data_IF_824916434845
#
_entry.id   IF_824916434845
#
_cell.length_a   1.000
_cell.length_b   1.000
_cell.length_c   1.000
_cell.angle_alpha   90.00
_cell.angle_beta   90.00
_cell.angle_gamma   90.00
#
_symmetry.space_group_name_H-M   'P 1'
#
loop_
_entity.id
_entity.type
_entity.pdbx_description
1 polymer ?
#
# COMPACT_ATOMS: atom_id res chain seq x y z
N UNK A 1 50.26 -45.93 35.35
CA UNK A 1 50.88 -44.20 34.50
C UNK A 1 50.78 -44.58 33.04
N UNK A 2 49.69 -43.85 31.91
CA UNK A 2 50.21 -44.02 30.77
C UNK A 2 50.30 -42.69 30.63
N UNK A 3 51.39 -42.52 29.60
CA UNK A 3 51.93 -41.00 29.23
C UNK A 3 51.35 -40.94 27.65
N UNK A 4 50.74 -39.54 27.72
CA UNK A 4 50.31 -39.45 26.66
C UNK A 4 51.44 -38.73 25.59
N UNK A 5 51.14 -39.45 24.09
CA UNK A 5 52.33 -38.89 23.15
C UNK A 5 52.29 -37.96 23.19
N UNK A 6 53.18 -36.97 23.56
CA UNK A 6 53.14 -35.35 23.38
C UNK A 6 53.43 -35.42 21.83
N UNK A 7 52.34 -34.51 21.32
CA UNK A 7 51.88 -34.32 20.41
C UNK A 7 52.92 -33.17 19.29
N UNK A 8 54.05 -33.66 18.30
CA UNK A 8 54.74 -32.47 18.45
C UNK A 8 54.21 -30.82 17.97
N UNK A 9 54.72 -29.91 18.34
CA UNK A 9 54.21 -28.35 18.32
C UNK A 9 54.12 -28.23 16.82
N UNK A 10 54.47 -28.70 16.09
CA UNK A 10 54.10 -28.81 14.36
C UNK A 10 53.03 -29.29 14.54
N UNK A 11 52.36 -30.53 14.67
CA UNK A 11 51.46 -30.99 14.74
C UNK A 11 49.79 -30.27 15.51
N UNK A 12 50.53 -29.77 16.37
CA UNK A 12 49.19 -29.28 17.25
C UNK A 12 49.23 -27.91 16.84
N UNK A 13 50.16 -27.22 15.91
CA UNK A 13 50.12 -25.83 14.97
C UNK A 13 49.40 -26.07 13.91
N UNK A 14 49.21 -27.48 13.02
CA UNK A 14 48.56 -27.29 11.86
C UNK A 14 47.51 -27.67 12.52
N UNK A 15 47.05 -28.46 13.26
CA UNK A 15 45.84 -28.47 14.13
C UNK A 15 44.80 -27.60 14.34
N UNK A 16 45.59 -26.50 15.07
CA UNK A 16 45.04 -25.32 15.33
C UNK A 16 44.87 -24.57 14.34
N UNK A 17 45.64 -23.96 13.27
CA UNK A 17 45.65 -23.60 12.14
C UNK A 17 44.29 -23.80 10.88
N UNK A 18 44.30 -25.74 10.66
CA UNK A 18 43.40 -26.08 10.05
C UNK A 18 42.01 -26.15 10.81
N UNK A 19 41.94 -26.08 11.91
CA UNK A 19 40.71 -25.67 12.48
C UNK A 19 40.45 -24.32 12.35
N UNK A 20 41.52 -23.15 12.37
CA UNK A 20 40.92 -21.62 12.53
C UNK A 20 40.59 -21.26 10.71
N UNK A 21 41.48 -22.36 9.56
CA UNK A 21 40.81 -22.39 8.55
C UNK A 21 39.51 -22.68 8.03
N UNK A 22 38.80 -23.74 9.34
CA UNK A 22 37.38 -24.09 8.71
C UNK A 22 36.42 -23.03 9.40
N UNK A 23 37.08 -22.55 10.24
CA UNK A 23 36.40 -21.73 10.90
C UNK A 23 35.68 -20.41 10.03
N UNK A 24 35.77 -20.53 8.72
CA UNK A 24 35.56 -19.47 7.70
C UNK A 24 34.24 -19.23 7.89
N UNK A 25 33.41 -18.23 8.60
CA UNK A 25 32.64 -17.24 8.76
C UNK A 25 31.48 -18.07 9.10
N UNK A 26 30.48 -18.23 10.13
CA UNK A 26 29.09 -18.55 10.85
C UNK A 26 28.27 -17.62 10.06
N UNK A 27 28.85 -16.23 9.25
CA UNK A 27 28.37 -15.38 9.10
C UNK A 27 27.32 -14.97 7.71
N UNK A 28 28.01 -15.92 6.88
CA UNK A 28 28.13 -16.41 4.94
C UNK A 28 26.27 -16.35 4.66
N UNK A 29 25.48 -16.56 5.52
CA UNK A 29 24.19 -16.92 5.67
C UNK A 29 23.20 -15.90 6.87
N UNK A 30 23.69 -15.04 6.91
CA UNK A 30 23.08 -13.59 7.40
C UNK A 30 22.85 -12.23 6.77
N UNK A 31 23.53 -12.45 5.40
CA UNK A 31 22.74 -11.29 4.33
C UNK A 31 21.53 -11.92 3.58
N UNK A 32 20.42 -12.00 4.68
CA UNK A 32 19.10 -11.60 4.56
C UNK A 32 19.42 -10.43 3.92
N UNK A 33 19.21 -10.63 2.31
CA UNK A 33 18.60 -9.62 1.55
C UNK A 33 17.56 -8.46 2.36
N UNK A 34 18.49 -7.22 3.09
CA UNK A 34 17.55 -6.04 3.54
C UNK A 34 16.64 -5.61 2.37
N UNK A 35 15.22 -5.56 3.04
CA UNK A 35 14.26 -4.87 1.86
C UNK A 35 14.63 -3.70 2.13
N UNK A 36 14.00 -3.13 1.00
CA UNK A 36 14.30 -1.50 0.84
C UNK A 36 13.13 -1.35 1.27
N UNK A 37 12.96 0.35 2.38
CA UNK A 37 11.70 0.72 2.93
C UNK A 37 10.45 0.91 1.72
N UNK A 38 10.73 0.88 0.16
CA UNK A 38 9.71 0.63 -0.85
C UNK A 38 9.10 -0.72 -0.94
N UNK A 39 9.87 -1.60 -0.64
CA UNK A 39 9.10 -2.87 -0.72
C UNK A 39 8.35 -3.53 0.96
N UNK A 40 9.07 -2.53 1.70
CA UNK A 40 8.36 -2.72 2.76
C UNK A 40 6.78 -2.32 3.13
N UNK A 41 7.01 -0.94 2.64
CA UNK A 41 5.60 0.42 2.04
C UNK A 41 4.98 -0.44 0.86
N UNK A 42 5.40 -1.06 0.14
CA UNK A 42 4.96 -1.62 -0.59
C UNK A 42 4.01 -2.79 -0.61
N UNK A 43 4.34 -3.74 0.03
CA UNK A 43 3.51 -5.06 0.88
C UNK A 43 2.53 -4.20 1.79
N UNK A 44 2.70 -3.33 2.29
CA UNK A 44 1.83 -2.93 3.67
C UNK A 44 0.51 -2.08 2.93
N UNK A 45 1.32 -1.28 2.22
CA UNK A 45 0.22 -0.22 1.36
C UNK A 45 -0.63 -1.28 0.29
N UNK A 46 -0.10 -2.47 -0.47
CA UNK A 46 -1.28 -3.54 -1.11
C UNK A 46 -2.02 -4.41 -0.08
N UNK A 47 -1.81 -4.76 1.49
CA UNK A 47 -2.58 -4.92 2.15
C UNK A 47 -3.63 -4.16 2.93
N UNK A 48 -3.42 -3.25 2.57
CA UNK A 48 -4.31 -2.03 3.12
C UNK A 48 -5.65 -2.11 2.57
N UNK A 49 -6.92 -1.89 3.63
CA UNK A 49 -8.24 -1.51 3.11
C UNK A 49 -8.69 -0.56 3.81
N UNK A 50 -7.77 0.60 4.19
CA UNK A 50 -8.43 1.56 5.05
C UNK A 50 -9.29 2.33 4.07
N UNK A 51 -9.43 3.08 3.18
CA UNK A 51 -10.30 3.14 2.13
C UNK A 51 -11.43 2.94 2.07
N UNK A 52 -11.53 1.67 2.57
CA UNK A 52 -12.78 0.95 2.39
C UNK A 52 -13.74 0.67 3.49
N UNK A 53 -13.09 1.45 5.38
CA UNK A 53 -13.63 2.32 5.73
C UNK A 53 -14.28 3.16 5.81
N UNK A 54 -13.90 3.98 4.32
CA UNK A 54 -14.90 5.59 4.38
C UNK A 54 -15.97 5.67 3.32
N UNK A 55 -16.75 6.26 3.53
CA UNK A 55 -17.40 6.56 2.38
C UNK A 55 -17.09 7.79 1.81
N UNK A 56 -17.16 8.44 0.61
CA UNK A 56 -16.97 9.15 0.00
C UNK A 56 -17.92 10.03 -0.40
N UNK A 57 -16.92 11.34 -0.17
CA UNK A 57 -17.86 12.50 -0.71
C UNK A 57 -18.73 12.82 -1.98
N UNK A 58 -19.40 13.43 -2.41
CA UNK A 58 -19.64 14.23 -3.47
C UNK A 58 -18.40 15.80 -3.53
N UNK A 59 -18.21 15.94 -4.46
CA UNK A 59 -17.18 17.00 -4.57
C UNK A 59 -17.90 18.40 -4.53
N UNK A 60 -18.19 19.32 -2.99
CA UNK A 60 -19.02 20.74 -2.85
C UNK A 60 -17.67 21.63 -3.02
N UNK A 61 -16.20 21.58 -3.61
CA UNK A 61 -15.50 21.94 -2.86
C UNK A 61 -14.70 22.90 -1.51
N UNK A 62 -15.21 21.85 -1.04
CA UNK A 62 -14.88 21.70 0.55
C UNK A 62 -13.81 21.10 1.15
N UNK A 63 -12.98 20.74 0.36
CA UNK A 63 -11.64 20.11 0.45
C UNK A 63 -11.77 18.64 1.64
N UNK A 64 -12.36 18.07 1.32
CA UNK A 64 -12.75 16.88 2.37
C UNK A 64 -11.66 16.06 2.19
N UNK A 65 -10.86 15.15 2.44
CA UNK A 65 -10.03 14.19 2.68
C UNK A 65 -10.41 12.96 1.46
N UNK A 66 -11.64 12.89 1.20
CA UNK A 66 -12.20 11.68 0.24
C UNK A 66 -13.24 12.40 -0.61
N UNK A 67 -12.77 13.80 -1.17
CA UNK A 67 -13.67 13.92 -2.42
C UNK A 67 -13.72 13.57 -3.10
N UNK A 68 -15.32 12.99 -4.16
CA UNK A 68 -14.89 12.85 -5.75
C UNK A 68 -15.92 13.30 -6.61
N UNK A 69 -15.96 13.31 -7.67
CA UNK A 69 -16.59 14.49 -8.68
C UNK A 69 -16.95 13.06 -9.96
N UNK A 70 -18.12 12.67 -9.60
CA UNK A 70 -18.82 12.11 -10.36
C UNK A 70 -19.86 12.30 -11.18
N UNK A 71 -19.86 12.29 -12.26
CA UNK A 71 -21.48 12.83 -13.24
C UNK A 71 -22.50 12.42 -13.18
N UNK A 72 -23.44 12.90 -12.77
CA UNK A 72 -24.89 12.97 -12.37
C UNK A 72 -25.64 11.64 -11.06
N UNK A 73 -24.27 11.69 -10.45
CA UNK A 73 -24.39 12.02 -9.27
C UNK A 73 -24.20 13.20 -7.82
N UNK A 74 -25.15 13.08 -7.33
CA UNK A 74 -25.22 13.88 -6.88
C UNK A 74 -25.64 14.15 -5.17
N UNK A 75 -25.29 13.08 -4.44
CA UNK A 75 -25.76 12.27 -3.25
C UNK A 75 -24.80 11.56 -2.98
N UNK A 76 -24.58 11.82 -1.53
CA UNK A 76 -23.64 10.62 -0.70
C UNK A 76 -24.56 9.93 -0.02
N UNK A 77 -24.23 8.93 1.21
CA UNK A 77 -22.68 8.56 0.90
C UNK A 77 -22.31 7.52 -0.49
N UNK A 78 -21.05 7.56 -1.38
CA UNK A 78 -20.87 6.40 -2.04
C UNK A 78 -19.49 5.60 -1.51
N UNK A 79 -20.07 4.23 -1.51
CA UNK A 79 -19.64 2.99 -0.83
C UNK A 79 -18.48 3.17 -1.92
N UNK A 80 -17.39 2.54 -1.41
CA UNK A 80 -16.26 1.76 -1.91
C UNK A 80 -16.33 0.32 -1.55
N UNK A 81 -16.24 -0.37 -2.96
CA UNK A 81 -16.60 -1.78 -3.12
C UNK A 81 -15.16 -2.62 -2.92
N UNK A 82 -14.15 -2.06 -3.84
CA UNK A 82 -12.85 -2.42 -3.77
C UNK A 82 -11.94 -1.40 -4.36
N UNK A 83 -10.40 -1.21 -3.96
CA UNK A 83 -9.41 -0.97 -4.35
C UNK A 83 -7.84 -2.06 -4.97
N UNK A 84 -7.67 -1.70 -5.77
CA UNK A 84 -6.85 -2.25 -6.27
C UNK A 84 -5.35 -0.77 -6.40
N UNK A 85 -4.56 -1.06 -5.73
CA UNK A 85 -3.30 -0.25 -6.35
C UNK A 85 -2.17 -0.32 -7.38
N UNK A 86 -1.85 0.07 -7.89
CA UNK A 86 -0.93 0.41 -8.93
C UNK A 86 0.35 0.51 -8.37
N UNK A 87 1.09 -0.33 -7.83
CA UNK A 87 2.83 -0.45 -6.96
C UNK A 87 3.25 0.03 -7.48
N UNK A 88 3.36 0.12 -9.42
CA UNK A 88 4.12 0.54 -10.08
C UNK A 88 4.25 2.00 -10.02
N UNK A 89 3.49 2.89 -9.38
CA UNK A 89 2.89 4.02 -9.51
C UNK A 89 3.38 4.65 -7.42
N UNK A 90 3.64 3.55 -6.91
CA UNK A 90 4.51 3.75 -5.45
C UNK A 90 5.67 4.68 -5.76
N UNK A 91 5.51 6.02 -4.87
CA UNK A 91 6.84 6.85 -4.49
C UNK A 91 6.25 7.10 -3.16
N UNK A 92 7.73 7.46 -2.34
CA UNK A 92 8.04 7.36 -1.18
C UNK A 92 8.99 8.87 -0.70
N UNK A 93 8.32 9.66 0.05
CA UNK A 93 9.05 11.04 0.59
C UNK A 93 9.15 10.51 1.56
N UNK A 94 10.85 11.10 2.21
CA UNK A 94 11.28 10.68 3.38
C UNK A 94 11.42 12.07 4.10
N UNK A 95 10.70 11.94 5.34
CA UNK A 95 10.71 13.20 5.96
C UNK A 95 11.62 13.62 7.08
N UNK A 96 11.68 13.03 7.39
CA UNK A 96 12.59 12.52 9.00
C UNK A 96 13.60 10.93 8.73
N UNK A 97 14.44 10.76 9.64
CA UNK A 97 15.53 9.92 10.05
C UNK A 97 15.73 9.74 10.85
N UNK A 98 15.38 9.10 11.97
CA UNK A 98 15.64 8.60 13.28
C UNK A 98 17.48 8.15 13.20
N UNK A 99 17.68 8.38 14.69
CA UNK A 99 19.19 7.42 15.37
C UNK A 99 18.96 6.23 15.88
N UNK A 100 19.03 5.30 15.05
CA UNK A 100 18.07 3.90 15.29
C UNK A 100 17.62 2.92 13.94
N UNK A 101 17.41 3.68 12.62
CA UNK A 101 17.08 3.38 11.79
C UNK A 101 15.59 3.27 10.96
N UNK A 102 14.89 4.27 12.34
CA UNK A 102 13.23 4.82 12.05
C UNK A 102 12.82 5.39 11.24
N UNK A 103 12.35 5.59 9.58
CA UNK A 103 12.21 6.67 9.37
C UNK A 103 10.62 7.23 8.87
N UNK A 104 10.51 8.26 9.39
CA UNK A 104 8.92 8.89 8.81
C UNK A 104 8.86 9.45 7.47
N UNK A 105 7.82 9.50 6.63
CA UNK A 105 7.21 10.01 5.74
C UNK A 105 6.17 9.80 4.61
N UNK A 106 5.89 10.08 3.92
CA UNK A 106 4.83 9.94 3.02
C UNK A 106 4.78 8.83 1.65
N UNK A 107 3.47 8.17 1.69
CA UNK A 107 4.07 7.22 0.39
C UNK A 107 2.66 7.96 -0.32
N UNK A 108 2.71 7.66 -1.37
CA UNK A 108 1.82 8.03 -2.59
C UNK A 108 1.95 6.83 -3.59
N UNK A 109 0.30 6.62 -4.06
CA UNK A 109 0.30 5.74 -4.78
C UNK A 109 -0.78 5.55 -5.69
N UNK A 110 -1.06 5.12 -6.93
CA UNK A 110 -2.04 5.16 -7.64
C UNK A 110 -2.90 3.90 -7.18
N UNK A 111 -4.54 4.17 -7.23
CA UNK A 111 -5.29 3.07 -7.26
C UNK A 111 -6.72 3.31 -8.14
N UNK A 112 -7.13 2.07 -8.31
CA UNK A 112 -8.58 1.93 -9.24
C UNK A 112 -9.10 1.97 -8.15
N UNK A 113 -10.33 2.35 -7.61
CA UNK A 113 -11.32 2.13 -7.16
C UNK A 113 -12.98 2.02 -7.03
N UNK A 114 -13.46 0.55 -7.36
CA UNK A 114 -14.48 0.18 -7.95
C UNK A 114 -15.66 1.07 -6.61
N UNK A 115 -16.62 1.50 -6.81
CA UNK A 115 -17.30 2.01 -6.08
C UNK A 115 -18.98 1.72 -6.65
N UNK A 116 -19.65 1.67 -5.55
CA UNK A 116 -21.32 2.24 -5.66
C UNK A 116 -22.34 3.15 -5.27
N UNK A 117 -22.94 3.97 -5.66
CA UNK A 117 -23.81 4.35 -5.84
C UNK A 117 -25.30 4.61 -5.70
N UNK A 118 -26.19 5.87 -4.97
CA UNK A 118 -28.06 5.21 -5.34
C UNK A 118 -27.78 6.42 -6.32
N UNK A 119 -28.32 6.52 -7.17
CA UNK A 119 -28.75 7.40 -7.92
C UNK A 119 -30.37 8.11 -7.93
N UNK A 120 -31.45 8.97 -8.25
CA UNK A 120 -32.60 8.87 -8.48
C UNK A 120 -32.88 8.58 -9.62
N UNK A 121 -34.35 7.87 -9.65
CA UNK A 121 -34.54 7.54 -10.60
C UNK A 121 -35.15 8.70 -11.46
N UNK A 122 -35.34 9.61 -11.79
CA UNK A 122 -35.64 11.26 -12.11
C UNK A 122 -34.39 11.32 -12.93
N UNK A 123 -33.37 11.32 -11.97
CA UNK A 123 -31.88 11.69 -12.70
C UNK A 123 -31.60 10.69 -13.50
N UNK A 124 -31.90 9.23 -13.34
CA UNK A 124 -31.06 8.01 -14.22
C UNK A 124 -31.90 8.10 -15.80
N UNK A 125 -33.20 8.88 -15.41
CA UNK A 125 -33.57 8.85 -17.08
C UNK A 125 -33.04 9.84 -17.66
N UNK A 126 -33.18 11.08 -17.28
CA UNK A 126 -32.24 12.15 -17.41
C UNK A 126 -30.97 12.32 -17.89
N UNK A 127 -30.07 11.16 -17.52
CA UNK A 127 -28.84 11.23 -17.42
C UNK A 127 -28.49 10.86 -18.95
N UNK A 128 -26.93 11.33 -19.60
CA UNK A 128 -26.71 11.36 -20.36
C UNK A 128 -26.15 9.78 -20.60
N UNK A 129 -26.02 9.49 -22.19
CA UNK A 129 -25.36 8.17 -22.33
C UNK A 129 -24.01 7.79 -22.14
N UNK A 130 -23.05 9.13 -22.11
CA UNK A 130 -21.74 8.98 -21.58
C UNK A 130 -21.39 8.82 -20.40
N UNK A 131 -22.42 8.94 -19.39
CA UNK A 131 -22.20 8.58 -17.82
C UNK A 131 -21.13 7.62 -17.85
N UNK A 132 -19.65 7.41 -16.61
CA UNK A 132 -18.94 6.61 -16.11
C UNK A 132 -19.29 5.70 -15.63
N UNK A 133 -20.45 5.17 -15.27
CA UNK A 133 -21.52 4.24 -14.43
C UNK A 133 -22.25 3.31 -14.94
N UNK A 134 -22.65 1.91 -14.94
CA UNK A 134 -23.86 1.56 -15.11
C UNK A 134 -24.29 0.95 -14.21
N UNK A 135 -25.89 0.75 -14.40
CA UNK A 135 -26.77 0.20 -13.08
C UNK A 135 -26.44 -1.44 -13.17
N UNK A 136 -26.66 -1.40 -11.63
CA UNK A 136 -26.56 -3.12 -11.07
C UNK A 136 -27.71 -3.30 -10.36
N UNK A 137 -28.91 -2.07 -9.73
CA UNK A 137 -29.94 -2.36 -9.37
C UNK A 137 -31.21 -1.42 -9.74
N UNK A 138 -31.86 -1.91 -10.91
CA UNK A 138 -33.17 -0.95 -11.53
C UNK A 138 -34.43 -0.93 -10.64
N UNK A 139 -34.31 -1.89 -9.41
CA UNK A 139 -35.37 -1.70 -8.33
C UNK A 139 -34.70 -1.74 -6.53
N UNK A 140 -33.89 -0.93 -7.08
CA UNK A 140 -33.06 -0.84 -5.47
C UNK A 140 -34.25 -0.24 -4.64
N UNK A 141 -35.04 0.78 -4.99
CA UNK A 141 -36.22 0.87 -4.47
C UNK A 141 -36.91 1.60 -5.23
N UNK A 142 -38.25 2.51 -4.91
CA UNK A 142 -39.35 3.00 -5.41
C UNK A 142 -38.47 4.54 -6.03
N UNK A 143 -37.75 4.79 -5.35
CA UNK A 143 -36.83 6.55 -5.38
C UNK A 143 -35.55 6.27 -6.52
N UNK A 144 -34.79 5.22 -6.14
CA UNK A 144 -33.25 5.12 -6.04
C UNK A 144 -33.31 3.64 -6.92
N UNK A 145 -32.42 3.87 -8.21
CA UNK A 145 -31.75 3.14 -8.69
C UNK A 145 -29.95 2.59 -7.96
N UNK A 146 -29.72 2.24 -8.25
CA UNK A 146 -28.44 1.15 -7.04
C UNK A 146 -27.38 1.37 -8.72
N UNK A 147 -25.94 2.32 -8.89
CA UNK A 147 -25.10 2.09 -10.13
C UNK A 147 -23.79 2.06 -9.21
N UNK A 148 -23.39 1.19 -10.34
CA UNK A 148 -21.41 0.73 -9.95
C UNK A 148 -20.58 1.78 -10.90
N UNK A 149 -19.41 2.06 -10.51
CA UNK A 149 -18.73 2.79 -11.55
C UNK A 149 -16.98 2.76 -11.04
N UNK A 150 -15.99 2.86 -11.71
CA UNK A 150 -14.82 3.07 -11.35
C UNK A 150 -14.25 4.19 -11.44
N UNK A 151 -13.04 4.77 -10.94
CA UNK A 151 -12.50 5.89 -10.36
C UNK A 151 -11.04 5.49 -10.55
N UNK A 152 -9.95 6.38 -10.94
CA UNK A 152 -8.73 6.57 -10.47
C UNK A 152 -8.20 7.61 -9.50
N UNK A 153 -7.18 7.14 -8.28
CA UNK A 153 -7.12 8.00 -7.48
C UNK A 153 -5.71 7.97 -6.80
N UNK A 154 -5.27 8.73 -6.28
CA UNK A 154 -3.91 9.02 -5.70
C UNK A 154 -4.19 8.67 -4.37
N UNK A 155 -3.38 7.67 -3.42
CA UNK A 155 -4.17 7.73 -1.95
C UNK A 155 -2.73 8.01 -1.39
N UNK A 156 -2.93 9.05 -0.49
CA UNK A 156 -1.48 9.97 0.50
C UNK A 156 -1.90 8.87 1.49
N UNK A 157 -0.87 8.22 2.10
CA UNK A 157 -0.37 7.98 3.46
C UNK A 157 0.67 8.06 4.33
N UNK A 158 0.52 8.43 5.65
CA UNK A 158 1.55 8.63 6.45
C UNK A 158 2.22 7.50 6.56
N UNK A 159 3.97 6.93 7.15
CA UNK A 159 3.91 6.04 7.29
C UNK A 159 4.95 5.78 8.68
N UNK A 160 5.50 4.61 9.62
CA UNK A 160 6.35 5.06 9.93
C UNK A 160 7.22 3.75 9.98
N UNK A 161 8.18 3.26 9.65
CA UNK A 161 8.87 2.32 9.51
C UNK A 161 10.58 2.02 10.20
N UNK A 162 11.09 0.98 10.74
CA UNK A 162 12.30 0.73 11.19
C UNK A 162 12.92 -0.50 10.36
N UNK A 163 13.82 0.19 9.74
CA UNK A 163 14.60 -0.53 8.95
C UNK A 163 15.51 -1.80 9.78
N UNK A 164 15.73 -1.30 11.17
CA UNK A 164 16.27 -2.38 12.09
C UNK A 164 15.57 -3.49 12.36
N UNK A 165 14.24 -3.19 12.24
CA UNK A 165 13.33 -4.28 12.95
C UNK A 165 12.92 -4.96 11.25
N UNK A 166 12.96 -4.61 9.93
CA UNK A 166 12.46 -4.75 8.76
C UNK A 166 10.62 -4.81 8.74
N UNK A 167 10.40 -3.94 9.82
CA UNK A 167 8.82 -3.81 9.41
C UNK A 167 8.31 -2.30 9.44
N UNK A 168 6.34 -2.12 9.01
CA UNK A 168 6.29 -1.17 9.16
C UNK A 168 5.45 -0.71 10.40
N UNK A 169 5.97 -0.04 11.17
CA UNK A 169 5.20 0.07 12.66
C UNK A 169 3.75 1.04 12.34
N UNK A 170 3.84 1.78 11.86
CA UNK A 170 2.80 2.36 11.09
C UNK A 170 2.35 2.65 10.05
N UNK A 171 0.69 2.82 9.67
CA UNK A 171 0.65 3.11 8.35
C UNK A 171 -0.11 3.84 7.93
N UNK A 172 -1.18 5.14 7.90
CA UNK A 172 -2.19 5.67 7.96
C UNK A 172 -3.22 6.57 6.62
N UNK A 173 -3.87 5.59 6.21
CA UNK A 173 -4.55 6.55 5.03
C UNK A 173 -4.58 8.27 5.28
N UNK A 174 -4.31 9.03 4.86
CA UNK A 174 -4.24 10.89 5.02
C UNK A 174 -5.41 11.31 4.12
N UNK A 175 -5.21 11.02 2.52
CA UNK A 175 -5.93 11.42 1.77
C UNK A 175 -6.32 10.55 0.26
N UNK A 176 -7.19 11.23 -0.19
CA UNK A 176 -7.37 10.56 -1.79
C UNK A 176 -7.63 11.85 -2.76
N UNK A 177 -6.82 12.31 -3.82
CA UNK A 177 -7.03 12.66 -4.76
C UNK A 177 -7.73 11.95 -6.05
N UNK A 178 -8.49 12.42 -6.34
CA UNK A 178 -9.45 11.28 -7.88
C UNK A 178 -8.24 12.02 -8.90
N UNK A 179 -8.27 10.99 -9.75
CA UNK A 179 -6.94 11.61 -10.90
C UNK A 179 -8.04 11.71 -12.21
N UNK A 180 -7.89 12.76 -12.96
CA UNK A 180 -8.55 12.85 -14.48
C UNK A 180 -8.46 11.57 -15.20
N UNK A 181 -9.75 10.84 -15.75
CA UNK A 181 -9.42 9.86 -16.32
C UNK A 181 -8.43 10.11 -17.76
N UNK A 182 -7.64 8.89 -17.72
CA UNK A 182 -6.48 9.18 -18.82
C UNK A 182 -6.87 9.14 -20.18
N UNK A 183 -7.40 10.16 -21.42
CA UNK A 183 -8.12 10.05 -22.52
C UNK A 183 -7.33 8.53 -23.21
N UNK A 184 -8.15 7.50 -23.41
CA UNK A 184 -7.78 6.53 -24.09
C UNK A 184 -7.80 7.00 -25.40
N UNK A 185 -6.07 7.06 -26.09
CA UNK A 185 -5.88 7.66 -27.50
C UNK A 185 -6.24 6.57 -28.35
#
# INVERSE_FOLDING_TARGET
MREHPGVAYRDALAIVTAEHAAAKTPYADLAAEFRSVAELLGDAVNGDMQLMEHELAVAEGNGLAFEVSIPEITEAPIDVVDVTHDLATLTVDEHEEFDGGTTIGEVRVEVDVDWEACVFRADYFGASSDVPWHVIDHDWNEHYVRVSGRLRAELTYHYVADHGSQDVDDITLQGMEQLSPTPTA
#
